data_IF_534777758220
#
_entry.id   IF_534777758220
#
_cell.length_a   1.000
_cell.length_b   1.000
_cell.length_c   1.000
_cell.angle_alpha   90.00
_cell.angle_beta   90.00
_cell.angle_gamma   90.00
#
_symmetry.space_group_name_H-M   'P 1'
#
loop_
_entity.id
_entity.type
_entity.pdbx_description
1 polymer ?
#
# COMPACT_ATOMS: atom_id res chain seq x y z
N UNK A 1 -35.41 -75.49 -39.35
CA UNK A 1 -34.65 -75.00 -37.84
C UNK A 1 -33.27 -74.36 -37.42
N UNK A 2 -33.19 -73.58 -36.76
CA UNK A 2 -34.41 -72.49 -35.92
C UNK A 2 -33.99 -70.91 -35.84
N UNK A 3 -34.94 -69.88 -36.39
CA UNK A 3 -35.02 -68.82 -36.01
C UNK A 3 -34.40 -68.66 -34.53
N UNK A 4 -34.32 -67.42 -34.08
CA UNK A 4 -34.33 -65.89 -34.02
C UNK A 4 -33.57 -65.37 -32.30
N UNK A 5 -33.16 -63.87 -32.70
CA UNK A 5 -32.83 -62.64 -33.57
C UNK A 5 -32.51 -61.36 -32.28
N UNK A 6 -32.38 -60.41 -32.67
CA UNK A 6 -31.85 -58.75 -31.64
C UNK A 6 -30.62 -58.91 -31.14
N UNK A 7 -29.68 -57.72 -30.97
CA UNK A 7 -30.35 -56.08 -31.77
C UNK A 7 -28.88 -54.93 -30.85
N UNK A 8 -28.57 -54.05 -31.66
CA UNK A 8 -28.35 -52.99 -31.36
C UNK A 8 -26.25 -53.16 -30.82
N UNK A 9 -25.58 -52.29 -30.58
CA UNK A 9 -25.92 -50.94 -30.75
C UNK A 9 -24.31 -50.32 -31.79
N UNK A 10 -24.56 -49.03 -32.13
CA UNK A 10 -23.25 -48.27 -32.65
C UNK A 10 -23.01 -46.98 -31.48
N UNK A 11 -21.45 -46.82 -31.39
CA UNK A 11 -20.95 -45.18 -31.19
C UNK A 11 -19.67 -45.06 -31.45
N UNK A 12 -19.25 -44.20 -32.22
CA UNK A 12 -17.85 -43.80 -32.51
C UNK A 12 -18.00 -42.72 -31.39
N UNK A 13 -16.73 -42.76 -30.88
CA UNK A 13 -15.91 -41.80 -30.22
C UNK A 13 -15.14 -41.09 -30.58
N UNK A 14 -15.46 -40.02 -31.21
CA UNK A 14 -13.90 -38.75 -31.78
C UNK A 14 -13.62 -38.61 -30.39
N UNK A 15 -12.44 -38.36 -30.59
CA UNK A 15 -11.17 -37.31 -29.06
C UNK A 15 -11.39 -35.63 -29.96
N UNK A 16 -11.96 -35.24 -29.54
CA UNK A 16 -11.63 -33.42 -29.59
C UNK A 16 -10.20 -33.75 -28.91
N UNK A 17 -8.79 -32.80 -29.66
CA UNK A 17 -8.05 -32.31 -28.87
C UNK A 17 -8.37 -31.10 -27.87
N UNK A 18 -8.50 -31.11 -26.72
CA UNK A 18 -8.88 -29.64 -26.39
C UNK A 18 -7.75 -28.73 -26.02
N UNK A 19 -8.04 -27.74 -26.62
CA UNK A 19 -6.89 -26.77 -26.40
C UNK A 19 -6.78 -26.11 -24.54
N UNK A 20 -5.49 -26.62 -24.61
CA UNK A 20 -5.28 -26.27 -22.39
C UNK A 20 -5.41 -25.19 -22.50
N UNK A 21 -5.90 -24.24 -21.74
CA UNK A 21 -6.41 -22.78 -21.57
C UNK A 21 -4.80 -22.43 -20.84
N UNK A 22 -4.62 -21.09 -21.54
CA UNK A 22 -3.24 -20.28 -20.89
C UNK A 22 -3.60 -20.17 -19.29
N UNK A 23 -2.42 -20.61 -18.35
CA UNK A 23 -2.25 -20.12 -17.45
C UNK A 23 -2.35 -18.61 -16.76
N UNK A 24 -3.34 -18.47 -16.07
CA UNK A 24 -3.37 -16.62 -15.80
C UNK A 24 -2.30 -16.22 -14.60
N UNK A 25 -1.04 -16.20 -15.18
CA UNK A 25 -0.08 -15.25 -14.36
C UNK A 25 -0.87 -14.23 -13.73
N UNK A 26 -0.52 -14.01 -12.22
CA UNK A 26 -1.23 -13.15 -11.51
C UNK A 26 -0.13 -11.70 -11.59
N UNK A 27 -0.84 -10.86 -10.91
CA UNK A 27 0.34 -9.51 -11.05
C UNK A 27 1.73 -9.74 -10.47
N UNK A 28 2.44 -9.27 -10.72
CA UNK A 28 3.75 -9.43 -10.10
C UNK A 28 4.48 -10.70 -10.45
N UNK A 29 3.99 -11.59 -11.07
CA UNK A 29 4.72 -13.07 -10.67
C UNK A 29 3.81 -13.90 -10.03
N UNK A 30 2.88 -13.42 -9.40
CA UNK A 30 2.40 -14.26 -7.79
C UNK A 30 1.69 -15.15 -8.08
N UNK A 31 1.61 -16.26 -8.77
CA UNK A 31 0.28 -16.81 -9.07
C UNK A 31 0.22 -18.10 -8.86
N UNK A 32 2.19 -18.52 -9.04
CA UNK A 32 2.15 -20.09 -8.66
C UNK A 32 1.78 -20.73 -7.03
N UNK A 33 1.09 -21.69 -7.45
CA UNK A 33 0.79 -22.88 -6.09
C UNK A 33 1.94 -24.01 -6.22
N UNK A 34 2.89 -23.45 -4.99
CA UNK A 34 3.61 -24.93 -4.77
C UNK A 34 4.22 -24.71 -3.17
N UNK A 35 3.61 -24.09 -2.31
CA UNK A 35 4.21 -23.82 -1.37
C UNK A 35 3.18 -23.14 -0.28
N UNK A 36 2.30 -23.26 1.32
CA UNK A 36 1.22 -22.82 2.08
C UNK A 36 2.44 -21.73 3.00
N UNK A 37 2.15 -20.42 2.54
CA UNK A 37 2.64 -19.37 3.41
C UNK A 37 1.36 -19.30 4.35
N UNK A 38 1.61 -18.57 5.23
CA UNK A 38 1.00 -18.37 6.78
C UNK A 38 -0.50 -18.00 6.18
N UNK A 39 -1.63 -18.31 6.25
CA UNK A 39 -2.77 -17.75 5.90
C UNK A 39 -2.99 -16.40 6.92
N UNK A 40 -3.80 -15.39 6.71
CA UNK A 40 -4.28 -14.63 7.50
C UNK A 40 -5.82 -14.88 7.57
N UNK A 41 -6.03 -14.74 9.04
CA UNK A 41 -6.94 -15.63 9.81
C UNK A 41 -7.62 -14.55 10.57
N UNK A 42 -9.12 -14.36 11.20
CA UNK A 42 -9.18 -13.36 12.18
C UNK A 42 -9.70 -13.91 13.23
N UNK A 43 -9.19 -12.46 14.37
CA UNK A 43 -9.27 -12.73 15.98
C UNK A 43 -7.51 -12.95 16.15
N UNK A 44 -6.54 -13.19 15.44
CA UNK A 44 -5.21 -12.22 15.83
C UNK A 44 -5.27 -10.88 16.74
N UNK A 45 -4.25 -11.53 17.63
CA UNK A 45 -4.45 -10.93 18.52
C UNK A 45 -2.73 -9.90 18.41
N UNK A 46 -2.79 -8.68 18.64
CA UNK A 46 -1.45 -8.16 18.21
C UNK A 46 -0.70 -7.42 18.97
N UNK A 47 0.51 -7.35 19.05
CA UNK A 47 1.61 -7.59 20.09
C UNK A 47 2.54 -6.68 19.83
N UNK A 48 3.37 -5.36 20.74
CA UNK A 48 3.80 -4.28 19.78
C UNK A 48 4.91 -4.34 21.22
N UNK A 49 6.14 -3.77 21.11
CA UNK A 49 6.87 -3.44 19.46
C UNK A 49 7.16 -4.61 18.69
N UNK A 50 6.34 -5.87 18.94
CA UNK A 50 7.32 -7.73 17.98
C UNK A 50 6.36 -7.36 16.51
N UNK A 51 5.05 -6.63 16.69
CA UNK A 51 4.73 -6.42 15.43
C UNK A 51 5.17 -5.75 14.21
N UNK A 52 5.90 -4.32 15.29
CA UNK A 52 6.84 -3.50 13.99
C UNK A 52 8.15 -4.18 12.95
N UNK A 53 8.28 -5.77 13.75
CA UNK A 53 9.59 -6.12 13.16
C UNK A 53 8.60 -7.15 11.28
N UNK A 54 9.93 -7.87 10.64
CA UNK A 54 9.09 -8.69 10.34
C UNK A 54 8.12 -9.65 10.23
N UNK A 55 7.10 -10.42 9.32
CA UNK A 55 6.84 -11.15 9.57
C UNK A 55 7.23 -12.69 9.23
N UNK A 56 8.16 -13.23 9.44
CA UNK A 56 8.40 -14.81 8.69
C UNK A 56 6.74 -15.93 8.56
N UNK A 57 7.05 -16.58 7.79
CA UNK A 57 6.13 -17.34 6.95
C UNK A 57 4.87 -16.65 6.23
N UNK A 58 4.87 -15.42 6.27
CA UNK A 58 4.21 -14.61 5.41
C UNK A 58 4.85 -14.09 4.09
N UNK A 59 4.03 -14.38 3.06
CA UNK A 59 4.54 -14.22 1.41
C UNK A 59 4.72 -12.68 1.57
N UNK A 60 3.86 -11.62 1.54
CA UNK A 60 3.58 -9.97 1.12
C UNK A 60 3.93 -9.25 2.66
N UNK A 61 4.74 -8.81 2.51
CA UNK A 61 4.82 -7.52 3.84
C UNK A 61 5.64 -6.04 3.65
N UNK A 62 4.81 -4.74 3.81
CA UNK A 62 4.62 -3.10 3.70
C UNK A 62 5.07 -2.37 4.72
N UNK A 63 6.57 -1.43 4.89
CA UNK A 63 6.27 -0.50 5.35
C UNK A 63 6.24 0.58 5.07
N UNK A 64 5.23 1.45 4.85
CA UNK A 64 4.85 2.73 3.31
C UNK A 64 4.93 4.04 4.43
N UNK A 65 5.53 4.67 4.27
CA UNK A 65 5.39 6.46 5.07
C UNK A 65 4.88 7.39 3.83
N UNK A 66 3.94 8.04 4.52
CA UNK A 66 3.62 9.00 3.22
C UNK A 66 3.92 10.46 4.34
N UNK A 67 4.09 11.84 3.60
CA UNK A 67 4.37 12.80 4.69
C UNK A 67 3.79 14.14 3.54
N UNK A 68 2.83 14.84 4.72
CA UNK A 68 2.49 16.18 3.59
C UNK A 68 3.38 16.95 4.70
N UNK A 69 3.98 17.56 3.35
CA UNK A 69 5.37 19.35 4.36
C UNK A 69 4.90 19.89 4.00
N UNK A 70 5.56 21.60 4.57
CA UNK A 70 5.32 22.80 4.34
C UNK A 70 6.81 23.19 4.98
N UNK A 71 7.13 23.83 3.60
CA UNK A 71 8.31 25.07 3.96
C UNK A 71 8.08 26.50 4.67
N UNK A 72 8.59 27.27 5.85
CA UNK A 72 8.61 28.34 6.11
C UNK A 72 8.18 29.44 5.18
N UNK A 73 7.73 29.71 4.02
CA UNK A 73 7.16 29.98 2.88
C UNK A 73 5.90 29.60 2.59
N UNK A 74 5.48 27.89 3.34
CA UNK A 74 4.04 27.67 3.13
C UNK A 74 4.07 26.64 1.51
N UNK A 75 5.66 26.33 1.09
CA UNK A 75 5.27 26.27 -0.17
C UNK A 75 4.91 24.45 0.19
N UNK A 76 4.17 23.85 -0.79
CA UNK A 76 3.56 21.93 -0.16
C UNK A 76 4.50 21.48 -1.42
N UNK A 77 5.05 20.13 -0.36
CA UNK A 77 5.71 18.86 -0.84
C UNK A 77 4.66 17.86 -0.04
N UNK A 78 5.14 16.36 -1.00
CA UNK A 78 5.26 15.13 -0.35
C UNK A 78 6.12 14.73 -0.14
N UNK A 79 6.56 13.62 0.87
CA UNK A 79 7.71 12.49 1.04
C UNK A 79 6.70 11.43 1.08
N UNK A 80 7.43 10.25 -0.06
CA UNK A 80 6.93 9.08 -0.11
C UNK A 80 8.04 7.92 0.61
N UNK A 81 8.09 6.97 1.22
CA UNK A 81 9.08 5.68 1.53
C UNK A 81 8.30 4.63 1.44
N UNK A 82 8.65 3.38 0.86
CA UNK A 82 8.50 2.23 1.02
C UNK A 82 9.39 1.03 0.79
N UNK A 83 9.51 0.02 1.95
CA UNK A 83 9.98 -1.00 2.08
C UNK A 83 8.88 -2.28 1.53
N UNK A 84 9.15 -2.88 0.76
CA UNK A 84 8.21 -3.92 0.63
C UNK A 84 9.34 -5.48 0.32
N UNK A 85 8.48 -6.49 1.27
CA UNK A 85 9.45 -7.82 1.15
C UNK A 85 8.71 -9.02 0.66
N UNK A 86 8.85 -9.64 -0.21
CA UNK A 86 8.40 -10.63 -0.60
C UNK A 86 9.57 -11.92 -0.87
N UNK A 87 8.40 -12.76 0.04
CA UNK A 87 8.75 -13.97 0.40
C UNK A 87 8.55 -15.04 -1.36
N UNK A 88 9.59 -15.96 -1.72
CA UNK A 88 9.61 -16.54 -2.81
C UNK A 88 9.18 -18.33 -2.08
N UNK A 89 9.11 -18.67 -0.70
CA UNK A 89 8.92 -20.05 -0.38
C UNK A 89 8.75 -19.08 1.23
N UNK A 90 7.64 -20.37 1.36
CA UNK A 90 7.31 -19.87 3.44
C UNK A 90 8.60 -20.62 4.15
N UNK A 91 9.49 -20.29 4.05
CA UNK A 91 11.04 -20.87 5.12
C UNK A 91 11.52 -19.54 5.94
N UNK A 92 12.14 -19.83 6.83
CA UNK A 92 12.61 -19.36 7.37
C UNK A 92 13.75 -18.45 7.09
N UNK A 93 14.19 -17.10 7.07
CA UNK A 93 15.00 -16.28 6.80
C UNK A 93 16.67 -16.96 6.66
N UNK A 94 17.06 -16.88 5.60
CA UNK A 94 18.61 -17.86 5.74
C UNK A 94 19.68 -16.52 5.19
N UNK A 95 21.03 -16.86 6.15
CA UNK A 95 21.69 -15.78 5.96
C UNK A 95 22.68 -15.79 4.54
N UNK A 96 22.89 -14.98 3.87
CA UNK A 96 23.81 -14.82 2.47
C UNK A 96 22.69 -15.16 1.01
N UNK A 97 23.00 -15.72 0.25
CA UNK A 97 22.22 -15.83 -1.22
C UNK A 97 21.44 -16.95 -1.13
N UNK A 98 21.90 -17.76 -0.14
CA UNK A 98 20.44 -18.95 -0.09
C UNK A 98 19.38 -18.09 0.11
N UNK A 99 18.56 -16.82 0.90
CA UNK A 99 17.68 -16.13 1.24
C UNK A 99 16.73 -16.54 0.33
N UNK A 100 15.55 -16.35 0.34
CA UNK A 100 14.35 -16.98 -0.45
C UNK A 100 13.45 -15.39 -0.66
N UNK A 101 14.05 -14.57 0.62
CA UNK A 101 13.25 -12.74 0.52
C UNK A 101 14.06 -12.35 -0.87
N UNK A 102 13.16 -11.76 -1.39
CA UNK A 102 13.42 -10.06 -2.11
C UNK A 102 12.91 -8.62 -1.15
N UNK A 103 13.86 -7.94 -1.33
CA UNK A 103 13.43 -6.80 -0.85
C UNK A 103 12.93 -5.91 -2.01
N UNK A 104 12.48 -4.99 -1.99
CA UNK A 104 12.05 -3.70 -2.96
C UNK A 104 11.83 -2.57 -2.01
N UNK A 105 12.41 -1.65 -2.33
CA UNK A 105 12.41 -0.08 -1.94
C UNK A 105 11.98 0.70 -3.29
N UNK A 106 10.73 1.63 -2.82
CA UNK A 106 11.09 3.25 -3.62
C UNK A 106 10.85 4.13 -2.79
N UNK A 107 11.09 5.17 -3.08
CA UNK A 107 10.80 6.65 -2.82
C UNK A 107 10.86 7.98 -3.34
N UNK A 108 10.30 8.65 -3.10
CA UNK A 108 10.09 10.03 -4.19
C UNK A 108 9.14 11.11 -3.22
N UNK A 109 9.66 12.22 -4.00
CA UNK A 109 9.19 13.66 -3.48
C UNK A 109 8.56 14.21 -4.51
N UNK A 110 7.42 14.96 -4.25
CA UNK A 110 6.94 15.87 -4.83
C UNK A 110 6.23 17.41 -4.76
N UNK A 111 6.51 18.36 -5.38
CA UNK A 111 6.17 19.34 -5.33
C UNK A 111 5.07 19.76 -6.36
N UNK A 112 4.61 21.01 -5.95
CA UNK A 112 3.60 21.58 -6.89
C UNK A 112 4.02 21.72 -8.75
N UNK A 113 5.03 21.38 -8.63
CA UNK A 113 5.70 21.89 -10.14
C UNK A 113 7.05 20.40 -10.52
N UNK A 114 7.18 19.59 -9.75
CA UNK A 114 8.34 18.52 -9.42
C UNK A 114 7.90 17.36 -8.87
N UNK A 115 8.19 16.48 -9.37
CA UNK A 115 7.91 14.70 -9.18
C UNK A 115 8.83 13.75 -9.23
N UNK A 116 9.99 13.47 -8.38
CA UNK A 116 11.02 12.55 -8.63
C UNK A 116 11.07 11.28 -7.93
N UNK A 117 11.08 10.35 -8.64
CA UNK A 117 11.08 9.00 -7.58
C UNK A 117 11.63 8.50 -8.09
N UNK A 118 12.35 6.66 -7.28
CA UNK A 118 13.77 5.91 -7.28
C UNK A 118 13.38 4.35 -6.86
N UNK A 119 13.57 3.95 -7.58
CA UNK A 119 13.57 2.07 -6.57
C UNK A 119 14.81 1.07 -6.39
N UNK A 120 14.81 0.59 -5.67
CA UNK A 120 15.93 0.04 -5.26
C UNK A 120 15.42 -1.76 -5.27
N UNK A 121 16.26 -2.80 -5.44
CA UNK A 121 16.09 -4.04 -5.58
C UNK A 121 17.29 -4.84 -4.60
N UNK A 122 17.10 -5.39 -3.50
CA UNK A 122 17.68 -6.46 -2.99
C UNK A 122 17.75 -7.92 -2.74
N UNK A 123 18.35 -8.32 -2.53
CA UNK A 123 18.52 -9.79 -2.06
C UNK A 123 17.87 -10.13 -0.67
N UNK A 124 17.58 -10.55 0.19
CA UNK A 124 17.79 -10.94 1.74
C UNK A 124 18.78 -11.56 1.81
N UNK A 125 19.39 -11.92 3.16
CA UNK A 125 20.08 -12.67 4.09
C UNK A 125 21.42 -12.28 3.57
N UNK A 126 21.73 -11.33 2.84
CA UNK A 126 22.92 -10.57 1.92
C UNK A 126 23.58 -9.19 3.03
N UNK A 127 22.77 -8.86 3.80
CA UNK A 127 22.70 -7.66 4.67
C UNK A 127 22.17 -6.18 3.77
N UNK A 128 22.06 -6.18 2.44
CA UNK A 128 21.90 -5.20 1.63
C UNK A 128 20.38 -4.76 2.32
N UNK A 129 19.63 -5.04 2.41
CA UNK A 129 18.25 -4.98 2.71
C UNK A 129 17.98 -5.93 4.07
N UNK A 130 16.70 -5.30 4.91
CA UNK A 130 15.73 -6.21 6.39
C UNK A 130 15.48 -5.01 6.88
N UNK A 131 14.88 -5.52 7.75
CA UNK A 131 14.13 -5.54 9.30
C UNK A 131 15.14 -5.86 10.40
N UNK A 132 15.08 -5.21 11.30
CA UNK A 132 15.58 -5.52 12.65
C UNK A 132 14.49 -4.60 13.74
N UNK A 133 14.37 -5.18 14.76
CA UNK A 133 13.43 -4.61 15.88
C UNK A 133 14.27 -3.89 16.96
N UNK A 134 15.39 -4.21 17.22
CA UNK A 134 16.26 -4.19 18.54
C UNK A 134 17.24 -3.78 18.49
N UNK A 135 17.88 -2.12 17.92
CA UNK A 135 17.15 -1.23 17.80
C UNK A 135 16.58 -1.32 16.64
N UNK A 136 15.35 -0.44 16.35
CA UNK A 136 14.64 -0.19 15.36
C UNK A 136 14.91 0.19 13.72
N UNK A 137 15.50 -0.65 12.54
CA UNK A 137 15.57 -0.52 11.57
C UNK A 137 14.97 -0.55 10.27
N UNK A 138 14.29 -0.82 9.80
CA UNK A 138 14.18 -1.21 8.33
C UNK A 138 14.95 -0.29 6.66
N UNK A 139 15.50 -1.59 6.52
CA UNK A 139 16.58 -0.34 5.22
C UNK A 139 16.38 -1.28 4.20
N UNK A 140 17.05 -0.48 2.78
CA UNK A 140 17.39 -0.64 1.84
C UNK A 140 18.70 0.15 1.22
N UNK A 141 19.99 -0.41 1.11
CA UNK A 141 20.87 -0.06 0.62
C UNK A 141 21.28 0.72 1.81
N UNK A 142 21.62 2.56 1.24
CA UNK A 142 21.60 3.58 2.31
C UNK A 142 20.44 4.35 2.75
N UNK A 143 19.02 3.94 2.52
CA UNK A 143 18.08 4.27 2.50
C UNK A 143 17.45 3.55 3.89
N UNK A 144 16.72 4.48 4.75
CA UNK A 144 16.15 4.04 6.19
C UNK A 144 15.26 4.71 7.01
N UNK A 145 14.39 3.65 7.80
CA UNK A 145 13.66 4.10 8.57
C UNK A 145 13.49 3.57 10.20
N UNK A 146 14.51 3.90 10.77
CA UNK A 146 15.23 3.45 12.01
C UNK A 146 14.74 4.34 13.42
N UNK A 147 14.72 3.56 14.47
CA UNK A 147 14.76 4.48 16.21
C UNK A 147 15.19 4.25 16.91
N UNK A 148 16.04 4.69 17.92
CA UNK A 148 16.66 3.93 19.67
C UNK A 148 15.51 4.18 20.26
N UNK A 149 14.27 4.55 20.07
CA UNK A 149 13.42 4.26 21.49
C UNK A 149 12.70 3.21 21.56
N UNK A 150 12.56 2.86 22.85
CA UNK A 150 12.21 1.84 23.59
C UNK A 150 10.10 1.08 22.81
N UNK A 151 9.37 2.32 22.10
CA UNK A 151 8.40 1.98 21.21
C UNK A 151 8.91 2.67 19.48
N UNK A 152 9.22 1.95 19.09
CA UNK A 152 9.69 2.58 17.75
C UNK A 152 9.13 3.64 17.09
N UNK A 153 7.52 3.63 16.78
CA UNK A 153 6.60 4.45 16.81
C UNK A 153 6.27 5.53 17.43
N UNK A 154 7.39 5.83 18.71
CA UNK A 154 7.06 7.36 19.05
C UNK A 154 8.05 8.29 18.73
N UNK A 155 9.04 7.63 18.23
CA UNK A 155 10.52 8.58 17.86
C UNK A 155 11.04 7.68 16.46
N UNK A 156 11.21 8.38 15.22
CA UNK A 156 11.40 7.43 13.98
C UNK A 156 12.09 8.71 12.93
N UNK A 157 13.91 8.33 12.66
CA UNK A 157 14.61 8.59 11.56
C UNK A 157 14.11 8.15 10.07
N UNK A 158 13.60 8.87 9.30
CA UNK A 158 13.02 7.80 7.66
C UNK A 158 14.65 8.99 7.03
N UNK A 159 15.03 8.37 6.14
CA UNK A 159 15.82 8.80 5.11
C UNK A 159 15.74 8.16 3.71
N UNK A 160 16.23 8.70 2.58
CA UNK A 160 16.36 8.14 1.15
C UNK A 160 16.74 9.08 0.33
N UNK A 161 17.69 9.07 -0.33
CA UNK A 161 18.37 9.63 -1.57
C UNK A 161 18.77 9.19 -3.26
N UNK A 162 18.58 9.78 -4.09
CA UNK A 162 18.98 9.55 -5.30
C UNK A 162 19.36 10.81 -6.16
N UNK A 163 19.45 10.88 -7.65
CA UNK A 163 20.54 12.06 -7.86
C UNK A 163 19.52 13.08 -7.90
N UNK A 164 18.34 13.10 -8.05
CA UNK A 164 17.84 14.73 -8.62
C UNK A 164 17.23 14.77 -6.82
N UNK A 165 16.92 13.81 -5.40
CA UNK A 165 16.26 14.41 -4.54
C UNK A 165 17.16 13.65 -3.47
N UNK A 166 17.06 14.29 -1.75
CA UNK A 166 17.15 13.55 -0.90
C UNK A 166 16.45 14.02 0.22
N UNK A 167 16.22 13.40 1.36
CA UNK A 167 15.39 14.00 2.61
C UNK A 167 15.72 13.22 3.78
N UNK A 168 16.07 13.72 4.52
CA UNK A 168 15.97 13.38 6.26
C UNK A 168 15.00 13.73 6.66
N UNK A 169 13.79 13.16 7.44
CA UNK A 169 12.86 13.71 8.52
C UNK A 169 12.80 13.16 9.89
N UNK A 170 12.79 13.46 10.69
CA UNK A 170 12.35 13.05 12.57
C UNK A 170 11.06 13.04 12.49
N UNK A 171 10.08 11.79 12.80
CA UNK A 171 9.19 11.55 13.09
C UNK A 171 9.11 11.26 14.37
N UNK A 172 7.67 12.04 14.68
CA UNK A 172 7.40 12.05 16.24
C UNK A 172 5.96 11.40 16.20
N UNK A 173 5.63 10.52 17.66
CA UNK A 173 4.12 10.59 17.67
C UNK A 173 4.19 10.27 19.18
N UNK A 174 3.02 11.43 19.82
CA UNK A 174 2.80 10.86 21.17
C UNK A 174 1.06 9.64 20.98
N UNK A 175 0.74 9.48 20.42
CA UNK A 175 -0.32 9.11 19.94
C UNK A 175 -0.44 7.27 20.00
N UNK A 176 -1.32 6.32 20.54
CA UNK A 176 -1.32 4.71 19.97
C UNK A 176 -1.42 4.95 18.78
N UNK A 177 -0.85 4.09 17.86
CA UNK A 177 -1.36 3.57 16.98
C UNK A 177 -3.20 2.98 16.35
N UNK A 178 -3.02 2.79 15.37
CA UNK A 178 -4.62 2.79 15.11
C UNK A 178 -5.04 0.84 14.48
N UNK A 179 -5.25 -0.08 14.66
CA UNK A 179 -5.45 -1.56 13.64
C UNK A 179 -6.49 -1.02 12.70
N UNK A 180 -6.24 -1.71 11.85
CA UNK A 180 -7.41 -1.17 10.63
C UNK A 180 -8.21 -3.05 10.78
N UNK A 181 -9.39 -2.37 10.11
CA UNK A 181 -10.38 -3.13 10.44
C UNK A 181 -11.53 -4.14 11.42
N UNK A 182 -10.76 -4.89 11.41
CA UNK A 182 -12.01 -5.96 12.79
C UNK A 182 -10.33 -5.99 13.75
N UNK A 183 -9.94 -5.55 14.41
CA UNK A 183 -8.96 -5.26 15.33
C UNK A 183 -7.74 -5.86 14.39
N UNK A 184 -7.06 -5.43 13.50
CA UNK A 184 -6.12 -5.63 12.45
C UNK A 184 -6.41 -6.32 11.44
N UNK A 185 -7.45 -7.36 11.55
CA UNK A 185 -7.84 -8.18 10.77
C UNK A 185 -8.30 -7.36 9.54
N UNK A 186 -7.88 -7.36 8.12
CA UNK A 186 -8.57 -6.08 7.26
C UNK A 186 -8.82 -7.11 5.81
N UNK A 187 -9.63 -7.06 5.46
CA UNK A 187 -10.27 -7.28 4.09
C UNK A 187 -10.34 -6.81 2.99
N UNK A 188 -9.94 -7.00 1.85
CA UNK A 188 -9.65 -6.61 1.09
C UNK A 188 -10.55 -6.80 -0.46
N UNK A 189 -10.95 -7.66 -0.44
CA UNK A 189 -11.54 -7.93 -1.55
C UNK A 189 -13.11 -9.10 -0.57
N UNK A 190 -14.80 -9.16 -1.67
CA UNK A 190 -15.47 -10.32 -1.21
C UNK A 190 -15.21 -11.79 -1.27
N UNK A 191 -14.37 -12.14 -1.34
CA UNK A 191 -12.92 -13.18 -2.18
C UNK A 191 -12.47 -13.73 -0.75
N UNK A 192 -12.47 -13.01 0.15
CA UNK A 192 -12.01 -13.50 1.37
C UNK A 192 -10.31 -13.48 1.52
N UNK A 193 -10.22 -12.68 0.69
CA UNK A 193 -8.33 -12.06 0.98
C UNK A 193 -8.19 -10.79 1.70
N UNK A 194 -7.45 -11.30 2.35
CA UNK A 194 -7.22 -10.35 4.10
C UNK A 194 -5.50 -9.99 4.11
N UNK A 195 -5.30 -9.18 5.02
CA UNK A 195 -4.24 -8.48 5.42
C UNK A 195 -3.93 -8.63 7.24
N UNK A 196 -2.75 -9.17 7.71
CA UNK A 196 -2.93 -7.88 9.14
C UNK A 196 -2.55 -6.86 8.89
N UNK A 197 -3.11 -5.68 9.44
CA UNK A 197 -2.92 -4.06 9.05
C UNK A 197 -3.23 -3.20 10.22
N UNK A 198 -1.75 -2.10 10.28
CA UNK A 198 -2.19 -1.21 11.48
C UNK A 198 -1.26 0.16 10.62
N UNK A 199 -1.93 1.21 11.25
CA UNK A 199 -1.09 3.00 10.72
C UNK A 199 -0.83 3.54 12.05
N UNK A 200 -0.03 4.22 11.57
CA UNK A 200 0.51 5.58 12.98
C UNK A 200 0.18 6.55 11.90
N UNK A 201 -0.99 7.65 12.15
CA UNK A 201 -1.88 8.35 11.44
C UNK A 201 -1.27 9.84 11.99
N UNK A 202 -0.84 9.64 13.31
CA UNK A 202 -0.67 10.81 13.96
C UNK A 202 1.03 11.16 13.88
N UNK A 203 2.24 10.53 13.35
CA UNK A 203 2.87 10.87 12.77
C UNK A 203 3.11 12.72 13.05
N UNK A 204 4.12 13.58 13.67
CA UNK A 204 4.52 14.74 12.97
C UNK A 204 5.99 14.55 12.42
N UNK A 205 6.20 14.91 11.36
CA UNK A 205 7.44 15.05 10.53
C UNK A 205 8.18 16.32 10.65
N UNK A 206 9.57 16.41 10.75
CA UNK A 206 9.87 17.61 10.71
C UNK A 206 11.70 17.64 9.72
N UNK A 207 12.37 18.18 9.48
CA UNK A 207 13.48 18.14 9.16
C UNK A 207 13.68 19.02 7.36
N UNK A 208 14.57 18.34 6.94
CA UNK A 208 15.26 18.41 5.35
C UNK A 208 14.80 17.73 4.16
N UNK A 209 14.55 18.48 3.05
CA UNK A 209 13.97 17.95 2.14
C UNK A 209 15.09 18.76 0.61
N UNK A 210 15.84 18.16 -0.03
CA UNK A 210 16.42 18.50 -1.38
C UNK A 210 15.34 18.27 -2.56
N UNK A 211 15.21 18.95 -3.61
CA UNK A 211 14.55 18.52 -4.64
C UNK A 211 15.56 19.68 -6.25
N UNK A 212 16.15 18.66 -6.95
CA UNK A 212 17.07 18.94 -7.99
C UNK A 212 18.29 20.64 -7.46
N UNK A 213 18.57 19.81 -6.82
CA UNK A 213 19.53 20.33 -5.94
C UNK A 213 19.16 21.92 -5.08
N UNK A 214 18.16 22.13 -4.67
CA UNK A 214 18.19 22.96 -3.74
C UNK A 214 17.24 22.55 -2.92
N UNK A 215 17.78 23.03 -1.29
CA UNK A 215 17.27 22.32 -0.02
C UNK A 215 16.13 23.65 0.77
N UNK A 216 15.15 22.24 1.08
CA UNK A 216 14.01 23.60 1.86
C UNK A 216 14.26 22.45 3.68
N UNK A 217 13.87 23.48 4.64
CA UNK A 217 13.84 23.05 6.31
C UNK A 217 12.11 23.13 5.68
N UNK A 218 11.38 21.70 6.45
CA UNK A 218 10.11 21.29 6.34
C UNK A 218 9.75 20.50 7.16
N UNK A 219 8.11 20.80 7.74
CA UNK A 219 7.77 20.18 8.52
C UNK A 219 5.83 20.17 8.42
N UNK A 220 5.59 18.80 8.87
CA UNK A 220 4.43 18.46 8.15
C UNK A 220 3.74 17.10 9.10
N UNK A 221 2.44 16.89 8.94
CA UNK A 221 1.62 15.83 9.03
C UNK A 221 2.56 14.75 8.10
N UNK A 222 2.56 12.95 8.94
CA UNK A 222 2.66 11.78 8.19
C UNK A 222 2.15 10.60 8.78
N UNK A 223 1.90 9.62 7.81
CA UNK A 223 1.31 8.63 7.90
C UNK A 223 2.35 7.44 7.76
N UNK A 224 2.62 6.25 8.72
CA UNK A 224 3.16 5.05 8.89
C UNK A 224 1.59 4.02 8.23
N UNK A 225 1.66 3.37 7.23
CA UNK A 225 0.94 1.69 7.13
C UNK A 225 2.17 0.52 7.36
N UNK A 226 0.96 -0.57 7.98
CA UNK A 226 1.99 -1.37 8.25
C UNK A 226 1.23 -2.88 7.94
N UNK A 227 1.78 -3.46 6.63
CA UNK A 227 0.31 -4.72 6.04
C UNK A 227 1.34 -5.79 5.89
N UNK A 228 1.04 -6.89 6.39
CA UNK A 228 1.46 -8.36 6.07
C UNK A 228 0.43 -9.12 5.58
N UNK A 229 0.61 -9.73 4.50
CA UNK A 229 -0.67 -11.05 3.93
C UNK A 229 0.15 -12.14 3.34
N UNK A 230 -0.47 -13.24 2.87
CA UNK A 230 -0.23 -14.40 1.97
C UNK A 230 -0.41 -14.93 0.88
N UNK A 231 -1.91 -13.69 0.67
CA UNK A 231 -3.05 -13.94 -0.63
C UNK A 231 -1.97 -12.77 -1.96
N UNK A 232 -1.65 -12.89 -2.99
CA UNK A 232 -1.71 -11.70 -3.82
C UNK A 232 -3.34 -11.62 -4.30
N UNK A 233 -3.07 -10.22 -5.28
CA UNK A 233 -4.45 -9.88 -6.10
C UNK A 233 -4.47 -11.02 -6.91
N UNK A 234 -5.77 -11.29 -7.36
CA UNK A 234 -6.37 -12.46 -8.13
C UNK A 234 -5.94 -11.75 -9.45
N UNK A 235 -6.50 -12.90 -10.73
CA UNK A 235 -6.03 -12.20 -11.94
C UNK A 235 -7.58 -11.67 -12.68
N UNK A 236 -8.87 -11.37 -11.63
CA UNK A 236 -10.22 -10.55 -11.93
C UNK A 236 -9.92 -9.19 -11.37
N UNK A 237 -9.25 -9.25 -10.03
CA UNK A 237 -8.49 -7.66 -9.92
C UNK A 237 -7.56 -6.88 -11.00
N UNK A 238 -7.84 -5.56 -11.51
CA UNK A 238 -7.23 -4.50 -12.06
C UNK A 238 -6.09 -3.30 -11.49
N UNK A 239 -6.50 -3.34 -9.99
CA UNK A 239 -5.43 -2.42 -9.06
C UNK A 239 -6.52 -1.82 -8.06
N UNK A 240 -5.67 -1.22 -7.43
CA UNK A 240 -6.42 -0.10 -6.32
C UNK A 240 -6.50 1.28 -6.07
N UNK A 241 -6.89 1.98 -5.55
CA UNK A 241 -7.40 3.22 -5.20
C UNK A 241 -7.28 3.48 -3.60
N UNK A 242 -5.74 3.65 -3.23
CA UNK A 242 -5.34 3.70 -1.93
C UNK A 242 -5.73 5.73 -1.12
N UNK A 243 -6.34 5.54 -0.15
CA UNK A 243 -6.03 7.35 0.09
C UNK A 243 -5.94 7.20 2.00
N UNK A 244 -5.21 8.13 2.33
CA UNK A 244 -4.44 8.34 3.79
C UNK A 244 -5.02 10.22 3.83
N UNK A 245 -5.82 10.24 4.29
CA UNK A 245 -6.08 11.59 5.02
C UNK A 245 -6.01 12.11 6.01
N UNK A 246 -5.39 12.85 6.38
CA UNK A 246 -5.80 13.84 7.38
C UNK A 246 -6.45 15.24 7.43
N UNK A 247 -8.02 15.45 8.25
CA UNK A 247 -8.65 16.08 8.17
C UNK A 247 -8.14 17.48 8.93
N UNK A 248 -8.66 19.08 8.94
CA UNK A 248 -8.27 20.06 9.69
C UNK A 248 -8.73 20.15 11.08
N UNK A 249 -9.79 19.30 11.39
CA UNK A 249 -10.91 18.99 12.58
C UNK A 249 -9.99 17.78 13.63
N UNK A 250 -9.06 17.46 12.70
CA UNK A 250 -8.50 16.31 13.85
C UNK A 250 -8.79 14.52 13.63
N UNK A 251 -9.68 14.78 12.72
CA UNK A 251 -9.84 13.09 12.27
C UNK A 251 -9.05 13.05 10.90
N UNK A 252 -8.70 11.62 11.16
CA UNK A 252 -7.96 10.68 9.77
C UNK A 252 -9.21 9.66 9.24
N UNK A 253 -8.79 9.72 7.82
CA UNK A 253 -9.75 8.83 7.46
C UNK A 253 -8.33 7.55 6.44
N UNK A 254 -8.62 6.42 6.33
CA UNK A 254 -8.06 5.79 5.35
C UNK A 254 -9.07 5.01 4.43
N UNK A 255 -9.19 5.06 3.42
CA UNK A 255 -9.82 4.12 1.97
C UNK A 255 -9.41 3.76 1.19
N UNK A 256 -9.65 2.43 1.55
CA UNK A 256 -9.12 1.22 0.12
C UNK A 256 -10.35 1.30 -0.99
N UNK A 257 -10.33 1.27 -2.26
CA UNK A 257 -11.07 0.15 -3.50
C UNK A 257 -10.26 -0.56 -3.83
N UNK A 258 -10.29 -1.58 -3.88
CA UNK A 258 -10.15 -2.71 -5.35
C UNK A 258 -10.77 -2.78 -6.40
N UNK A 259 -10.18 -2.19 -7.30
CA UNK A 259 -10.98 -2.64 -8.62
C UNK A 259 -10.47 -3.86 -9.52
N UNK A 260 -11.86 -4.43 -9.95
CA UNK A 260 -11.88 -5.71 -10.69
C UNK A 260 -12.19 -5.94 -12.44
N UNK A 261 -12.44 -6.71 -13.17
CA UNK A 261 -13.02 -6.29 -14.85
C UNK A 261 -14.17 -6.71 -14.61
N UNK A 262 -15.30 -7.32 -13.41
CA UNK A 262 -16.72 -7.32 -13.56
C UNK A 262 -17.11 -7.43 -12.45
N UNK A 263 -18.23 -7.18 -12.42
CA UNK A 263 -18.70 -6.59 -10.89
C UNK A 263 -18.64 -5.41 -10.35
N UNK A 264 -18.93 -4.67 -9.04
CA UNK A 264 -18.79 -3.52 -8.25
C UNK A 264 -16.96 -3.66 -7.40
N UNK A 265 -16.66 -2.50 -7.39
CA UNK A 265 -15.05 -2.34 -6.87
C UNK A 265 -15.36 -3.06 -5.23
N UNK A 266 -14.98 -3.53 -4.41
CA UNK A 266 -14.82 -3.51 -3.04
C UNK A 266 -14.39 -2.57 -2.34
N UNK A 267 -14.74 -2.04 -1.41
CA UNK A 267 -14.70 -0.56 -0.74
C UNK A 267 -14.88 -0.12 0.13
N UNK A 268 -14.21 0.02 0.97
CA UNK A 268 -13.72 -0.06 2.49
C UNK A 268 -13.08 1.63 3.17
N UNK A 269 -13.32 1.24 4.08
CA UNK A 269 -12.28 2.24 4.61
C UNK A 269 -12.01 2.52 6.59
N UNK A 270 -11.59 3.36 6.91
CA UNK A 270 -11.52 3.43 8.96
C UNK A 270 -11.98 5.25 9.00
N UNK A 271 -12.70 5.63 9.25
CA UNK A 271 -12.91 6.88 10.19
C UNK A 271 -12.10 6.55 11.84
N UNK A 272 -10.97 7.46 11.87
CA UNK A 272 -10.27 7.52 12.91
C UNK A 272 -10.83 8.65 13.40
N UNK A 273 -11.19 9.15 14.47
CA UNK A 273 -11.73 10.20 15.53
C UNK A 273 -10.71 10.90 16.20
N UNK A 274 -11.23 12.33 16.20
CA UNK A 274 -10.03 13.52 16.85
C UNK A 274 -9.24 12.57 18.10
N UNK A 275 -10.07 12.09 19.00
CA UNK A 275 -9.72 10.80 20.05
C UNK A 275 -8.63 9.81 19.96
N UNK A 276 -8.89 9.24 18.49
CA UNK A 276 -8.17 7.91 18.32
C UNK A 276 -9.06 6.55 18.17
N UNK A 277 -10.36 6.93 18.49
CA UNK A 277 -11.29 5.79 18.49
C UNK A 277 -11.75 5.71 16.81
N UNK A 278 -12.12 4.43 16.74
CA UNK A 278 -11.58 3.69 15.09
C UNK A 278 -12.98 3.28 14.64
N UNK A 279 -13.78 3.40 13.44
CA UNK A 279 -14.62 3.31 13.01
C UNK A 279 -14.39 2.48 11.16
N UNK A 280 -14.94 1.30 11.55
CA UNK A 280 -14.60 0.97 9.93
C UNK A 280 -15.85 1.24 9.51
N UNK A 281 -15.45 1.53 7.85
CA UNK A 281 -17.08 1.89 7.26
C UNK A 281 -16.91 1.49 6.10
N UNK A 282 -17.87 0.53 5.56
CA UNK A 282 -18.98 -0.35 4.99
C UNK A 282 -18.86 0.23 3.30
N UNK A 283 -18.69 -0.33 2.30
CA UNK A 283 -18.73 0.17 1.17
C UNK A 283 -20.51 1.26 1.33
N UNK A 284 -21.52 0.76 1.45
CA UNK A 284 -22.30 1.71 1.09
C UNK A 284 -22.59 2.80 2.07
N UNK A 285 -21.52 2.86 2.82
CA UNK A 285 -21.78 4.24 3.81
C UNK A 285 -20.69 5.50 2.91
N UNK A 286 -19.85 4.77 2.15
CA UNK A 286 -18.61 5.89 1.42
C UNK A 286 -19.36 5.46 -0.41
N UNK A 287 -19.16 6.93 -0.29
CA UNK A 287 -18.74 7.47 -2.18
C UNK A 287 -18.21 8.09 -2.45
N UNK A 288 -17.24 7.17 -3.08
CA UNK A 288 -15.82 7.16 -3.90
C UNK A 288 -16.31 7.54 -5.37
N UNK A 289 -15.92 8.81 -5.59
CA UNK A 289 -16.33 9.47 -7.04
C UNK A 289 -15.13 9.58 -7.89
N UNK A 290 -14.73 9.59 -8.84
CA UNK A 290 -13.17 10.29 -9.45
C UNK A 290 -14.11 11.36 -10.44
N UNK A 291 -13.21 12.31 -10.43
CA UNK A 291 -13.99 13.45 -10.98
C UNK A 291 -12.80 13.56 -12.28
N UNK A 292 -12.48 14.85 -12.60
CA UNK A 292 -11.50 15.01 -13.74
C UNK A 292 -10.23 14.30 -14.00
N UNK A 293 -9.86 13.51 -15.33
CA UNK A 293 -8.66 12.78 -15.51
C UNK A 293 -7.82 13.95 -15.99
N UNK A 294 -6.46 13.72 -15.70
CA UNK A 294 -5.07 14.28 -15.74
C UNK A 294 -4.68 13.36 -17.33
N UNK A 295 -3.95 13.84 -18.20
CA UNK A 295 -3.10 12.75 -19.04
C UNK A 295 -1.82 13.46 -18.56
N UNK A 296 -1.82 12.03 -17.59
CA UNK A 296 -0.46 11.90 -17.55
C UNK A 296 0.71 10.05 -17.71
N UNK A 297 1.96 10.19 -17.78
CA UNK A 297 2.21 9.24 -18.70
C UNK A 297 2.25 8.81 -19.92
N UNK A 298 1.18 9.19 -20.85
CA UNK A 298 0.05 8.82 -22.18
C UNK A 298 -0.81 8.84 -21.08
N UNK A 299 -1.81 8.35 -19.90
CA UNK A 299 -2.47 7.71 -19.90
C UNK A 299 -3.74 8.61 -18.99
N UNK A 300 -4.84 8.27 -18.78
CA UNK A 300 -5.81 9.04 -18.20
C UNK A 300 -5.96 9.05 -16.73
N UNK A 301 -5.40 9.71 -15.88
CA UNK A 301 -5.33 9.30 -14.43
C UNK A 301 -6.50 10.40 -13.54
N UNK A 302 -7.08 9.47 -12.71
CA UNK A 302 -8.30 10.66 -11.73
C UNK A 302 -7.66 10.99 -10.98
N UNK A 303 -7.10 12.66 -11.19
CA UNK A 303 -5.93 13.71 -10.24
C UNK A 303 -6.77 14.23 -9.58
N UNK A 304 -8.57 14.22 -9.27
CA UNK A 304 -9.68 14.91 -8.71
C UNK A 304 -10.34 13.76 -8.43
N UNK A 305 -11.29 13.79 -7.10
CA UNK A 305 -12.29 12.65 -6.54
C UNK A 305 -13.07 13.69 -5.38
N UNK A 306 -14.54 13.01 -5.56
CA UNK A 306 -15.82 13.34 -4.55
C UNK A 306 -15.75 12.11 -3.62
N UNK A 307 -15.47 12.51 -2.19
CA UNK A 307 -15.85 11.96 -1.35
C UNK A 307 -16.52 12.33 -0.27
N UNK A 308 -17.83 11.23 -0.27
CA UNK A 308 -19.09 11.57 0.83
C UNK A 308 -19.07 9.94 1.64
N UNK A 309 -19.11 10.74 2.86
CA UNK A 309 -19.56 9.43 4.40
C UNK A 309 -20.60 10.73 4.66
N UNK A 310 -21.52 10.33 4.38
CA UNK A 310 -22.99 11.33 5.27
C UNK A 310 -23.37 11.01 6.79
N UNK A 311 -22.81 9.55 7.34
CA UNK A 311 -22.86 9.14 8.68
C UNK A 311 -21.62 10.29 9.42
N UNK A 312 -20.64 11.37 8.54
CA UNK A 312 -19.65 11.80 9.44
C UNK A 312 -19.75 13.27 8.98
N UNK A 313 -20.73 13.36 8.45
CA UNK A 313 -20.88 14.68 7.91
C UNK A 313 -19.88 15.26 6.70
N UNK A 314 -19.17 14.20 5.96
CA UNK A 314 -18.04 14.45 5.40
C UNK A 314 -18.93 14.20 3.62
N UNK A 315 -18.46 15.70 3.08
CA UNK A 315 -18.68 15.87 1.66
C UNK A 315 -17.28 16.77 1.18
N UNK A 316 -16.56 16.36 0.30
CA UNK A 316 -15.01 16.61 -0.08
C UNK A 316 -14.26 16.47 -1.06
N UNK A 317 -13.92 17.00 -1.61
CA UNK A 317 -13.57 17.01 -2.91
C UNK A 317 -11.50 17.04 -2.53
N UNK A 318 -11.08 16.21 -3.34
CA UNK A 318 -9.77 15.72 -3.40
C UNK A 318 -8.68 16.24 -4.86
N UNK A 319 -7.51 17.03 -4.49
CA UNK A 319 -7.12 17.39 -5.47
C UNK A 319 -5.67 16.87 -5.48
N UNK A 320 -5.23 16.66 -6.66
CA UNK A 320 -3.88 16.03 -6.42
C UNK A 320 -2.80 17.26 -6.57
N UNK A 321 -1.91 17.66 -5.32
CA UNK A 321 -0.70 18.52 -5.12
C UNK A 321 -0.27 19.19 -6.74
N UNK A 322 0.17 17.94 -7.51
CA UNK A 322 0.96 17.89 -9.10
C UNK A 322 0.43 16.70 -9.79
N UNK A 323 -0.47 16.75 -10.83
CA UNK A 323 -1.22 15.92 -11.66
C UNK A 323 0.13 14.57 -11.98
N UNK A 324 1.14 14.86 -12.51
CA UNK A 324 1.85 14.58 -12.70
C UNK A 324 3.44 13.92 -11.60
N UNK A 325 2.56 13.33 -10.94
CA UNK A 325 2.90 12.25 -9.85
C UNK A 325 2.90 10.83 -10.09
N UNK A 326 3.83 10.67 -11.05
CA UNK A 326 3.98 8.61 -11.56
C UNK A 326 5.23 8.55 -11.66
N UNK A 327 5.05 7.27 -11.03
CA UNK A 327 6.48 6.81 -10.22
C UNK A 327 6.46 5.60 -11.27
N UNK A 328 7.36 5.97 -12.82
CA UNK A 328 8.16 5.49 -14.03
C UNK A 328 9.05 4.47 -12.89
N UNK A 329 8.39 3.38 -12.17
CA UNK A 329 9.32 2.30 -11.88
C UNK A 329 8.95 0.93 -12.81
N UNK A 330 9.66 0.02 -12.24
CA UNK A 330 9.50 -1.21 -13.21
C UNK A 330 7.98 -1.90 -12.73
N UNK A 331 7.80 -2.04 -11.73
CA UNK A 331 5.92 -1.87 -11.53
C UNK A 331 5.15 -0.13 -10.96
N UNK A 332 5.08 0.40 -12.11
CA UNK A 332 4.44 1.68 -12.42
C UNK A 332 2.88 1.99 -11.73
N UNK A 333 3.19 2.95 -10.91
CA UNK A 333 1.73 3.72 -10.26
C UNK A 333 1.62 4.99 -10.49
N UNK A 334 0.89 5.08 -10.45
CA UNK A 334 0.75 7.27 -9.56
C UNK A 334 0.64 6.77 -7.91
N UNK A 335 1.28 8.30 -7.68
CA UNK A 335 0.97 8.09 -6.27
C UNK A 335 1.68 9.79 -5.95
N UNK A 336 0.93 10.46 -4.97
CA UNK A 336 0.93 11.45 -4.86
C UNK A 336 0.36 12.65 -3.38
N UNK A 337 0.86 13.37 -3.01
CA UNK A 337 0.23 14.39 -2.27
C UNK A 337 -1.05 15.20 -2.67
N UNK A 338 -2.29 14.98 -1.92
CA UNK A 338 -3.35 15.69 -2.68
C UNK A 338 -3.72 16.55 -1.46
N UNK A 339 -4.57 17.89 -1.76
CA UNK A 339 -5.81 18.64 -1.03
C UNK A 339 -6.96 18.39 -0.55
N UNK A 340 -7.49 18.83 0.13
CA UNK A 340 -8.63 18.40 1.05
C UNK A 340 -9.79 19.68 0.86
N UNK A 341 -10.83 19.64 0.31
CA UNK A 341 -11.76 21.14 0.66
C UNK A 341 -13.05 20.48 0.47
N UNK A 342 -14.12 21.47 0.94
CA UNK A 342 -15.69 20.70 1.19
C UNK A 342 -16.01 20.93 2.17
N UNK A 343 -16.71 20.32 2.31
CA UNK A 343 -17.34 20.38 4.15
C UNK A 343 -16.26 20.34 5.31
N UNK A 344 -14.96 19.80 5.02
CA UNK A 344 -14.06 20.10 5.95
C UNK A 344 -12.48 20.37 4.72
N UNK A 345 -11.78 20.81 5.55
CA UNK A 345 -10.35 21.33 4.65
C UNK A 345 -8.98 20.40 5.16
N UNK A 346 -7.84 20.03 4.59
CA UNK A 346 -7.13 18.83 5.32
C UNK A 346 -6.09 18.94 4.04
N UNK A 347 -5.34 17.50 4.24
CA UNK A 347 -4.49 16.80 3.61
C UNK A 347 -3.91 15.74 3.59
N UNK A 348 -3.26 14.83 2.47
CA UNK A 348 -2.71 13.34 2.48
C UNK A 348 -2.25 13.31 1.40
N UNK A 349 -2.38 11.66 1.01
CA UNK A 349 -2.14 11.27 0.01
C UNK A 349 -3.10 10.12 -1.15
N UNK A 350 -2.65 10.11 -2.25
CA UNK A 350 -3.30 9.34 -2.79
C UNK A 350 -2.56 8.43 -3.40
N UNK A 351 -2.80 6.65 -3.70
CA UNK A 351 -1.98 6.01 -4.43
C UNK A 351 -2.74 4.91 -5.21
N UNK A 352 -2.70 5.05 -6.59
CA UNK A 352 -3.79 4.43 -8.00
C UNK A 352 -3.03 3.26 -8.26
N UNK A 353 -2.67 2.54 -8.62
CA UNK A 353 -2.37 1.21 -9.30
C UNK A 353 -2.77 0.72 -10.14
N UNK A 354 -2.95 0.10 -11.71
CA UNK A 354 -3.18 -0.42 -12.49
C UNK A 354 -4.49 0.61 -12.76
N UNK A 355 -3.61 1.75 -13.92
CA UNK A 355 -4.10 2.35 -14.97
C UNK A 355 -3.60 2.64 -16.04
#
# INVERSE_FOLDING_TARGET
MRTNFVVLMVLLLLGGCDQSVPEQKGFAGMGDQAQAFTPVVPGRVFSFPADHGAHEGFRIEWWYVTANLKDQQGNDFGVQWTLFRSALKPLPEQAGWGSQTIWLGHAAVTSATAHHAAERYARGGVGQAGVRLAPFEAWIDDWQFSSQAVDPLSDLQLSARDRSFAYQLHLTSSRPLVLQGDKGFSQKSEQGQASYYYSQPFFQASGTLQIDGKTYTVSGPAWLDREWSSQPLTASQTGWDWFSLHLDSGEHLMLYRMRQKEGAPYLTGTWIGADGQTQTLRSEQIKLVPQDTAKVAGRAMPVRWSISIPDKHLDISLSALNPNAWMDLRIPYWEGPVRVSGSHGGNGYLEMTGY
#
